data_IF_005034538470
#
_entry.id   IF_005034538470
#
_cell.length_a   1.000
_cell.length_b   1.000
_cell.length_c   1.000
_cell.angle_alpha   90.00
_cell.angle_beta   90.00
_cell.angle_gamma   90.00
#
_symmetry.space_group_name_H-M   'P 1'
#
loop_
_entity.id
_entity.type
_entity.pdbx_description
1 polymer ?
#
# COMPACT_ATOMS: atom_id res chain seq x y z
N UNK A 1 31.63 -16.92 26.03
CA UNK A 1 32.10 -16.96 24.70
C UNK A 1 31.21 -15.51 24.31
N UNK A 2 31.68 -15.12 23.19
CA UNK A 2 31.06 -13.68 22.61
C UNK A 2 30.35 -14.05 21.31
N UNK A 3 30.93 -15.47 20.81
CA UNK A 3 30.10 -15.73 19.37
C UNK A 3 29.25 -16.98 19.81
N UNK A 4 28.22 -17.35 20.43
CA UNK A 4 27.26 -18.04 20.70
C UNK A 4 26.17 -17.70 19.89
N UNK A 5 26.16 -18.96 19.39
CA UNK A 5 24.58 -18.32 18.42
C UNK A 5 23.27 -18.57 19.06
N UNK A 6 22.50 -17.34 18.54
CA UNK A 6 21.21 -16.98 19.68
C UNK A 6 21.65 -16.11 20.93
N UNK A 7 22.86 -16.03 21.00
CA UNK A 7 23.22 -15.38 22.17
C UNK A 7 23.08 -15.63 23.72
N UNK A 8 23.20 -15.03 24.90
CA UNK A 8 23.74 -15.90 26.27
C UNK A 8 22.65 -16.25 26.73
N UNK A 9 21.68 -15.44 26.64
CA UNK A 9 20.52 -15.81 27.37
C UNK A 9 19.53 -17.73 26.65
N UNK A 10 20.11 -17.32 25.41
CA UNK A 10 19.74 -18.98 24.57
C UNK A 10 21.04 -20.23 25.34
N UNK A 11 22.29 -19.55 25.47
CA UNK A 11 23.18 -20.72 25.78
C UNK A 11 22.37 -20.68 27.37
N UNK A 12 21.98 -19.85 28.28
CA UNK A 12 21.63 -20.37 29.99
C UNK A 12 20.29 -21.30 29.81
N UNK A 13 19.63 -20.78 28.75
CA UNK A 13 19.00 -21.90 28.72
C UNK A 13 19.05 -23.40 28.28
N UNK A 14 19.86 -23.39 27.40
CA UNK A 14 20.52 -25.33 27.60
C UNK A 14 21.40 -25.36 28.57
N UNK A 15 22.07 -24.61 29.39
CA UNK A 15 23.11 -25.23 30.50
C UNK A 15 22.01 -25.66 31.48
N UNK A 16 20.55 -24.77 31.43
CA UNK A 16 19.66 -25.34 32.95
C UNK A 16 19.25 -26.16 32.63
N UNK A 17 18.90 -26.52 31.07
CA UNK A 17 18.57 -27.71 30.32
C UNK A 17 19.52 -29.45 31.08
N UNK A 18 20.45 -28.94 30.32
CA UNK A 18 21.72 -29.71 30.96
C UNK A 18 21.65 -30.49 32.53
N UNK A 19 21.69 -29.36 33.33
CA UNK A 19 21.61 -29.40 34.83
C UNK A 19 20.15 -29.85 35.41
N UNK A 20 19.23 -29.99 34.12
CA UNK A 20 17.98 -30.74 35.00
C UNK A 20 17.17 -29.37 35.73
N UNK A 21 17.60 -28.47 35.52
CA UNK A 21 16.70 -26.77 35.86
C UNK A 21 15.62 -26.91 35.19
N UNK A 22 14.47 -26.40 35.41
CA UNK A 22 12.89 -25.63 34.71
C UNK A 22 13.49 -24.62 33.74
N UNK A 23 13.15 -25.16 32.95
CA UNK A 23 12.97 -24.19 31.68
C UNK A 23 11.51 -23.76 31.20
N UNK A 24 11.57 -22.00 31.14
CA UNK A 24 10.29 -22.03 30.79
C UNK A 24 10.67 -21.19 29.35
N UNK A 25 9.65 -21.76 28.33
CA UNK A 25 9.97 -21.41 27.20
C UNK A 25 8.49 -20.40 26.81
N UNK A 26 8.97 -19.87 25.62
CA UNK A 26 7.72 -18.60 25.05
C UNK A 26 7.74 -18.02 24.00
N UNK A 27 6.76 -17.20 23.47
CA UNK A 27 7.41 -16.51 22.13
C UNK A 27 8.64 -15.63 21.64
N UNK A 28 8.58 -15.35 22.81
CA UNK A 28 10.21 -14.35 22.27
C UNK A 28 12.15 -15.71 22.96
N UNK A 29 11.64 -16.86 23.20
CA UNK A 29 13.13 -17.02 23.38
C UNK A 29 12.76 -18.22 22.92
N UNK A 30 11.68 -19.31 22.39
CA UNK A 30 11.59 -19.94 21.56
C UNK A 30 12.50 -20.40 20.43
N UNK A 31 12.66 -19.28 20.04
CA UNK A 31 13.44 -19.67 18.57
C UNK A 31 14.67 -19.28 18.63
N UNK A 32 15.25 -18.60 19.61
CA UNK A 32 16.68 -18.81 20.05
C UNK A 32 17.08 -20.26 20.97
N UNK A 33 16.18 -20.64 21.63
CA UNK A 33 16.56 -21.57 22.45
C UNK A 33 16.38 -23.13 21.30
N UNK A 34 15.28 -23.00 20.51
CA UNK A 34 15.54 -24.08 19.57
C UNK A 34 16.71 -24.13 18.10
N UNK A 35 17.63 -22.95 18.24
CA UNK A 35 18.85 -22.51 17.35
C UNK A 35 19.98 -23.09 18.40
N UNK A 36 20.23 -22.46 19.14
CA UNK A 36 21.22 -22.80 20.55
C UNK A 36 21.33 -24.25 20.17
N UNK A 37 20.21 -24.81 20.69
CA UNK A 37 20.14 -26.54 21.16
C UNK A 37 20.26 -27.49 19.71
N UNK A 38 20.06 -26.98 18.53
CA UNK A 38 20.32 -27.37 17.57
C UNK A 38 21.94 -27.46 17.37
N UNK A 39 22.68 -26.30 17.79
CA UNK A 39 24.03 -25.77 17.47
C UNK A 39 25.00 -26.99 18.64
N UNK A 40 23.95 -26.70 20.22
CA UNK A 40 24.81 -27.96 20.80
C UNK A 40 24.51 -29.30 20.55
N UNK A 41 24.14 -30.06 19.72
CA UNK A 41 23.37 -31.31 19.16
C UNK A 41 22.70 -31.59 19.77
N UNK A 42 22.15 -31.08 20.54
CA UNK A 42 21.16 -31.79 21.74
C UNK A 42 19.86 -32.41 21.17
N UNK A 43 20.22 -33.74 20.68
CA UNK A 43 19.36 -34.44 20.05
C UNK A 43 19.09 -35.47 20.43
N UNK A 44 17.65 -36.25 19.96
CA UNK A 44 17.44 -37.31 20.44
C UNK A 44 18.62 -38.62 20.43
N UNK A 45 19.67 -38.13 19.41
CA UNK A 45 20.99 -39.18 19.39
C UNK A 45 21.90 -39.33 20.23
N UNK A 46 21.47 -38.34 21.26
CA UNK A 46 22.37 -38.35 22.54
C UNK A 46 21.56 -38.65 24.26
N UNK A 47 20.44 -38.22 24.05
CA UNK A 47 19.22 -38.90 25.36
C UNK A 47 18.37 -38.54 24.36
N UNK A 48 16.79 -39.20 25.29
CA UNK A 48 15.40 -39.18 24.97
C UNK A 48 15.26 -38.32 25.55
N UNK A 49 14.57 -37.47 24.96
CA UNK A 49 13.76 -36.27 25.00
C UNK A 49 14.63 -35.00 25.12
N UNK A 50 15.53 -34.91 24.74
CA UNK A 50 16.25 -33.63 24.34
C UNK A 50 16.25 -32.24 23.70
N UNK A 51 16.24 -31.39 24.22
CA UNK A 51 15.89 -30.24 23.89
C UNK A 51 15.57 -29.95 22.49
N UNK A 52 16.45 -30.24 21.56
CA UNK A 52 15.91 -29.76 19.69
C UNK A 52 14.56 -30.60 19.99
N UNK A 53 13.69 -31.92 20.44
CA UNK A 53 12.94 -32.29 20.38
C UNK A 53 11.34 -31.85 21.09
N UNK A 54 12.03 -31.33 22.37
CA UNK A 54 10.98 -30.44 23.42
C UNK A 54 10.63 -29.04 22.91
N UNK A 55 11.72 -28.35 22.38
CA UNK A 55 11.57 -27.07 21.65
C UNK A 55 10.63 -27.51 20.62
N UNK A 56 10.50 -28.01 19.65
CA UNK A 56 10.13 -28.32 18.56
C UNK A 56 8.76 -28.70 18.67
N UNK A 57 8.44 -29.84 20.18
CA UNK A 57 7.17 -29.91 20.33
C UNK A 57 6.24 -29.15 21.06
N UNK A 58 7.12 -27.96 21.67
CA UNK A 58 6.14 -26.82 21.85
C UNK A 58 6.26 -25.65 20.83
N UNK A 59 6.96 -25.49 20.03
CA UNK A 59 6.94 -24.62 19.34
C UNK A 59 5.77 -25.15 17.89
N UNK A 60 5.67 -26.43 17.88
CA UNK A 60 4.44 -26.98 17.08
C UNK A 60 2.55 -27.01 17.91
N UNK A 61 2.81 -27.02 18.91
CA UNK A 61 1.78 -27.12 19.43
C UNK A 61 0.95 -25.68 20.62
N UNK A 62 1.89 -25.55 20.68
CA UNK A 62 1.67 -23.94 21.32
C UNK A 62 2.01 -22.38 20.61
N UNK A 63 3.10 -22.68 19.93
CA UNK A 63 3.51 -21.34 19.26
C UNK A 63 2.84 -20.88 18.14
N UNK A 64 3.12 -22.04 17.71
CA UNK A 64 2.23 -22.18 15.63
C UNK A 64 1.15 -22.52 16.03
N UNK A 65 0.42 -22.45 17.00
CA UNK A 65 -0.73 -22.71 17.44
C UNK A 65 -2.04 -21.42 18.25
N UNK A 66 -1.25 -20.46 18.99
CA UNK A 66 -1.12 -18.88 19.20
C UNK A 66 -0.97 -18.03 17.76
N UNK A 67 -1.94 -17.08 18.04
CA UNK A 67 -1.83 -15.98 16.86
C UNK A 67 -0.92 -15.09 16.96
N UNK A 68 -0.75 -14.46 18.52
CA UNK A 68 0.22 -13.73 18.69
C UNK A 68 1.46 -14.15 18.81
N UNK A 69 1.73 -15.75 19.61
CA UNK A 69 3.03 -16.37 19.62
C UNK A 69 3.57 -16.26 18.28
N UNK A 70 2.46 -16.65 17.31
CA UNK A 70 3.07 -16.86 15.54
C UNK A 70 3.79 -15.66 15.55
N UNK A 71 3.13 -14.68 15.20
CA UNK A 71 3.70 -13.02 15.21
C UNK A 71 4.96 -12.79 16.20
N UNK A 72 4.98 -12.77 17.39
CA UNK A 72 6.02 -12.33 18.12
C UNK A 72 7.50 -13.89 18.21
N UNK A 73 7.18 -14.58 17.42
CA UNK A 73 8.09 -15.93 17.20
C UNK A 73 8.39 -15.48 16.09
N UNK A 74 8.11 -14.85 15.02
CA UNK A 74 8.42 -14.46 13.44
C UNK A 74 9.45 -13.50 14.18
N UNK A 75 9.31 -12.43 14.66
CA UNK A 75 9.70 -11.07 14.77
C UNK A 75 10.96 -11.79 15.50
N UNK A 76 11.17 -12.35 16.54
CA UNK A 76 12.57 -12.80 16.67
C UNK A 76 13.51 -13.43 15.88
N UNK A 77 12.92 -14.29 14.90
CA UNK A 77 13.81 -14.83 14.04
C UNK A 77 15.22 -13.60 13.39
N UNK A 78 14.73 -12.60 13.15
CA UNK A 78 16.12 -11.86 12.82
C UNK A 78 16.93 -11.27 12.99
N UNK A 79 16.78 -11.49 15.00
CA UNK A 79 18.24 -11.87 15.39
C UNK A 79 18.94 -12.84 15.59
N UNK A 80 18.63 -13.97 14.76
CA UNK A 80 18.71 -14.80 14.61
C UNK A 80 19.06 -15.48 13.43
N UNK A 81 19.54 -14.81 12.32
CA UNK A 81 19.51 -15.11 11.06
C UNK A 81 21.19 -15.49 11.03
N UNK A 82 21.38 -16.75 10.00
CA UNK A 82 20.72 -17.02 9.46
C UNK A 82 19.76 -18.81 9.54
N UNK A 83 20.30 -19.04 11.22
CA UNK A 83 20.03 -20.02 11.90
C UNK A 83 18.48 -20.25 11.76
N UNK A 84 17.79 -19.23 12.01
CA UNK A 84 16.26 -19.80 12.23
C UNK A 84 15.79 -19.67 10.87
N UNK A 85 16.40 -19.22 9.59
CA UNK A 85 16.24 -19.79 8.21
C UNK A 85 16.54 -20.81 8.12
N UNK A 86 17.36 -21.47 8.22
CA UNK A 86 18.10 -22.83 8.10
C UNK A 86 17.29 -23.90 8.56
N UNK A 87 16.91 -23.62 9.67
CA UNK A 87 15.45 -24.26 10.88
C UNK A 87 13.95 -24.33 10.38
N UNK A 88 13.99 -23.89 9.05
CA UNK A 88 12.48 -23.40 8.54
C UNK A 88 11.64 -22.40 9.50
N UNK A 89 12.39 -22.42 10.94
CA UNK A 89 11.47 -21.60 11.82
C UNK A 89 10.21 -20.31 11.25
N UNK A 90 11.42 -19.88 10.47
CA UNK A 90 10.38 -18.34 9.46
C UNK A 90 9.35 -18.59 9.27
N UNK A 91 9.67 -19.60 7.71
CA UNK A 91 8.56 -20.65 6.77
C UNK A 91 7.79 -20.64 7.88
N UNK A 92 7.26 -21.95 8.84
CA UNK A 92 6.85 -22.26 9.53
C UNK A 92 5.88 -21.08 10.06
N UNK A 93 6.18 -20.11 10.68
CA UNK A 93 5.43 -18.98 11.42
C UNK A 93 4.80 -18.47 10.76
N UNK A 94 4.99 -17.90 9.26
CA UNK A 94 4.78 -17.51 8.43
C UNK A 94 3.57 -18.06 7.84
N UNK A 95 3.55 -19.44 7.84
CA UNK A 95 2.53 -20.30 7.22
C UNK A 95 1.49 -20.38 7.71
N UNK A 96 1.70 -20.73 9.27
CA UNK A 96 1.09 -20.22 10.40
C UNK A 96 0.03 -18.97 10.58
N UNK A 97 0.82 -18.19 10.34
CA UNK A 97 0.05 -16.68 10.18
C UNK A 97 -1.34 -16.56 9.26
N UNK A 98 -0.45 -16.86 7.93
CA UNK A 98 -1.46 -16.69 6.68
C UNK A 98 -2.47 -17.76 7.03
N UNK A 99 -2.15 -19.05 7.32
CA UNK A 99 -3.28 -19.88 7.49
C UNK A 99 -4.35 -19.46 8.47
N UNK A 100 -4.06 -18.52 9.64
CA UNK A 100 -5.16 -18.28 10.67
C UNK A 100 -5.87 -17.04 10.16
N UNK A 101 -4.46 -16.04 9.34
CA UNK A 101 -5.19 -14.97 8.48
C UNK A 101 -6.82 -15.22 8.17
N UNK A 102 -6.47 -16.65 7.14
CA UNK A 102 -7.19 -17.01 6.20
C UNK A 102 -8.62 -17.85 6.86
N UNK A 103 -9.18 -17.98 8.00
CA UNK A 103 -10.40 -18.58 8.68
C UNK A 103 -11.03 -17.69 8.23
N UNK A 104 -12.47 -18.47 8.50
CA UNK A 104 -13.44 -17.71 8.47
C UNK A 104 -13.89 -17.22 9.89
N UNK A 105 -14.33 -15.49 9.77
CA UNK A 105 -14.10 -15.00 11.04
C UNK A 105 -15.04 -15.24 12.15
N UNK A 106 -16.05 -16.53 11.73
CA UNK A 106 -16.64 -17.12 12.63
C UNK A 106 -16.26 -18.19 13.30
N UNK A 107 -15.12 -18.88 13.10
CA UNK A 107 -14.27 -19.83 13.50
C UNK A 107 -12.89 -18.66 14.27
N UNK A 108 -12.96 -17.76 14.51
CA UNK A 108 -11.99 -17.28 15.39
C UNK A 108 -11.69 -16.92 16.64
N UNK A 109 -11.48 -18.08 17.45
CA UNK A 109 -11.37 -18.38 18.60
C UNK A 109 -10.41 -17.66 19.87
N UNK A 110 -9.12 -17.04 18.49
CA UNK A 110 -8.19 -17.13 19.57
C UNK A 110 -8.28 -14.87 19.82
N UNK A 111 -7.12 -14.72 20.91
CA UNK A 111 -7.55 -13.10 20.83
C UNK A 111 -6.43 -12.75 20.03
N UNK A 112 -7.45 -11.11 19.39
CA UNK A 112 -6.90 -10.44 18.64
C UNK A 112 -6.52 -8.72 19.43
N UNK A 113 -6.10 -7.55 18.37
CA UNK A 113 -5.97 -6.65 18.70
C UNK A 113 -7.06 -6.30 17.27
N UNK A 114 -7.87 -5.40 18.20
CA UNK A 114 -9.02 -4.72 16.91
C UNK A 114 -8.69 -3.34 17.38
N UNK A 115 -8.36 -2.13 16.60
CA UNK A 115 -8.56 -0.75 17.07
C UNK A 115 -9.10 -0.22 15.47
N UNK A 116 -10.48 0.03 15.40
CA UNK A 116 -10.64 0.67 13.62
C UNK A 116 -10.21 2.14 13.89
N UNK A 117 -9.13 1.90 13.27
CA UNK A 117 -8.22 3.34 13.15
C UNK A 117 -9.92 4.20 12.38
N UNK A 118 -10.42 5.46 12.84
CA UNK A 118 -11.62 6.24 11.99
C UNK A 118 -10.17 7.23 10.95
N UNK A 119 -10.53 6.00 9.50
CA UNK A 119 -10.78 7.94 8.74
C UNK A 119 -11.57 8.69 9.12
N UNK A 120 -11.10 9.85 9.36
CA UNK A 120 -11.63 11.12 9.24
C UNK A 120 -13.03 11.16 8.54
N UNK A 121 -14.29 10.37 9.05
CA UNK A 121 -15.48 10.71 8.90
C UNK A 121 -16.12 10.30 9.91
N UNK A 122 -16.51 11.15 11.40
CA UNK A 122 -17.34 11.20 12.43
C UNK A 122 -17.49 9.68 12.61
N UNK A 123 -16.80 9.32 14.04
CA UNK A 123 -17.22 8.27 15.05
C UNK A 123 -18.27 8.35 15.77
N UNK A 124 -19.80 7.94 15.36
CA UNK A 124 -20.49 8.19 16.34
C UNK A 124 -21.08 6.36 17.32
N UNK A 125 -20.43 7.76 18.84
CA UNK A 125 -20.20 6.44 19.64
C UNK A 125 -20.79 5.51 19.97
N UNK A 126 -22.09 5.32 19.14
CA UNK A 126 -23.11 4.75 19.66
C UNK A 126 -22.46 3.31 18.40
N UNK A 127 -21.51 3.19 17.55
CA UNK A 127 -21.12 2.21 16.77
C UNK A 127 -19.90 1.26 17.63
N UNK A 128 -19.47 1.89 18.60
CA UNK A 128 -18.29 1.08 19.32
C UNK A 128 -18.90 -0.05 20.55
N UNK A 129 -20.40 0.68 20.80
CA UNK A 129 -21.21 0.03 21.73
C UNK A 129 -21.70 -1.25 21.49
N UNK A 130 -22.35 -0.77 20.15
CA UNK A 130 -23.24 -1.98 19.20
C UNK A 130 -21.90 -3.27 19.11
N UNK A 131 -20.81 -2.50 18.80
CA UNK A 131 -20.10 -4.21 18.12
C UNK A 131 -19.54 -4.78 19.79
N UNK A 132 -19.65 -4.15 20.40
CA UNK A 132 -19.31 -5.55 21.93
C UNK A 132 -20.85 -5.84 22.42
N UNK A 133 -21.47 -5.76 21.49
CA UNK A 133 -22.63 -6.46 22.01
C UNK A 133 -22.66 -7.30 20.76
N UNK A 134 -22.43 -7.61 20.03
CA UNK A 134 -22.26 -8.28 18.64
C UNK A 134 -21.08 -9.43 18.50
N UNK A 135 -21.19 -10.55 18.97
CA UNK A 135 -20.33 -11.05 19.05
C UNK A 135 -19.36 -11.99 17.16
N UNK A 136 -19.70 -10.91 16.33
CA UNK A 136 -19.27 -10.51 14.91
C UNK A 136 -17.64 -10.04 15.49
N UNK A 137 -17.11 -11.33 14.36
CA UNK A 137 -15.24 -10.62 14.37
C UNK A 137 -15.55 -10.22 12.86
N UNK A 138 -14.82 -8.86 13.18
CA UNK A 138 -14.66 -8.06 11.66
C UNK A 138 -13.93 -9.34 10.76
N UNK A 139 -13.69 -9.02 9.45
CA UNK A 139 -13.09 -9.63 8.03
C UNK A 139 -11.60 -9.44 8.49
N UNK A 140 -11.01 -7.88 9.28
CA UNK A 140 -9.67 -7.27 9.27
C UNK A 140 -9.36 -7.74 10.08
N UNK A 141 -9.60 -8.40 11.21
CA UNK A 141 -9.17 -8.12 12.60
C UNK A 141 -7.79 -9.18 13.05
N UNK A 142 -7.41 -9.28 11.92
CA UNK A 142 -5.69 -9.38 12.38
C UNK A 142 -4.81 -8.32 11.76
N UNK A 143 -5.16 -7.48 10.71
CA UNK A 143 -4.66 -5.99 10.26
C UNK A 143 -3.77 -5.34 11.42
N UNK A 144 -4.16 -4.94 12.17
CA UNK A 144 -3.85 -4.53 12.86
C UNK A 144 -2.81 -4.77 14.07
N UNK A 145 -1.92 -6.57 14.30
CA UNK A 145 -1.05 -6.98 15.11
C UNK A 145 0.04 -7.31 13.89
N UNK A 146 -0.31 -7.21 12.50
CA UNK A 146 0.59 -7.39 11.83
C UNK A 146 1.29 -6.02 11.24
N UNK A 147 0.82 -4.82 11.45
CA UNK A 147 1.35 -3.82 11.44
C UNK A 147 2.27 -3.15 12.19
N UNK A 148 3.20 -4.25 13.05
CA UNK A 148 4.38 -4.33 13.30
C UNK A 148 5.42 -5.08 13.14
N UNK A 149 5.29 -5.51 11.92
CA UNK A 149 6.16 -6.34 11.20
C UNK A 149 6.61 -5.27 10.50
N UNK A 150 7.98 -5.57 10.50
CA UNK A 150 9.27 -5.10 9.60
C UNK A 150 8.60 -5.65 8.05
N UNK A 151 8.95 -4.48 7.24
CA UNK A 151 8.47 -4.45 5.59
C UNK A 151 8.97 -5.85 4.86
N UNK A 152 10.41 -6.42 5.55
CA UNK A 152 10.35 -8.01 4.75
C UNK A 152 9.34 -8.75 5.34
N UNK A 153 9.65 -9.05 6.56
CA UNK A 153 8.71 -9.98 7.31
C UNK A 153 6.94 -9.69 6.95
N UNK A 154 6.75 -8.38 6.56
CA UNK A 154 5.34 -8.25 6.48
C UNK A 154 4.87 -8.38 4.43
N UNK A 155 5.99 -8.32 3.94
CA UNK A 155 5.83 -8.60 2.23
C UNK A 155 5.93 -10.26 2.33
N UNK A 156 6.28 -10.79 3.23
CA UNK A 156 6.58 -12.29 3.30
C UNK A 156 5.21 -12.84 3.86
N UNK A 157 4.68 -12.11 4.55
CA UNK A 157 3.17 -12.77 5.39
C UNK A 157 1.95 -12.19 4.21
N UNK A 158 1.87 -11.19 4.09
CA UNK A 158 0.93 -10.79 2.78
C UNK A 158 0.70 -11.38 1.37
N UNK A 159 2.28 -12.20 0.99
CA UNK A 159 2.75 -13.02 -0.13
C UNK A 159 1.58 -14.38 0.37
N UNK A 160 1.74 -14.95 1.46
CA UNK A 160 1.18 -15.88 2.01
C UNK A 160 0.13 -15.84 2.16
N UNK A 161 -0.58 -14.79 2.85
CA UNK A 161 -2.21 -14.87 2.92
C UNK A 161 -2.30 -15.26 1.34
N UNK A 162 -1.70 -14.21 0.37
CA UNK A 162 -2.42 -14.47 -1.03
C UNK A 162 -1.95 -15.28 -2.00
N UNK A 163 -1.40 -16.21 -1.23
CA UNK A 163 -1.10 -17.90 -2.11
C UNK A 163 -2.64 -18.83 -1.34
N UNK A 164 -3.08 -18.27 -0.03
CA UNK A 164 -4.13 -18.94 -0.04
C UNK A 164 -5.13 -19.43 -0.20
N UNK A 165 -5.55 -17.53 -1.07
CA UNK A 165 -6.69 -17.36 -2.09
C UNK A 165 -7.95 -17.44 -1.25
N UNK A 166 -8.25 -17.27 -0.09
CA UNK A 166 -9.44 -17.52 0.81
C UNK A 166 -9.66 -16.17 1.22
N UNK A 167 -8.47 -15.05 1.36
CA UNK A 167 -9.27 -13.70 1.81
C UNK A 167 -9.45 -12.46 0.47
N UNK A 168 -10.76 -12.26 0.79
CA UNK A 168 -11.19 -11.38 -0.39
C UNK A 168 -10.37 -10.22 0.09
N UNK A 169 -9.69 -9.79 -1.70
CA UNK A 169 -8.75 -8.63 -2.54
C UNK A 169 -9.06 -7.75 -1.60
N UNK A 170 -10.41 -7.27 -1.49
CA UNK A 170 -10.48 -5.83 -0.60
C UNK A 170 -9.65 -5.89 0.70
N UNK A 171 -9.55 -6.83 1.43
CA UNK A 171 -9.28 -6.90 3.05
C UNK A 171 -7.70 -6.64 2.71
N UNK A 172 -7.47 -7.30 2.09
CA UNK A 172 -5.69 -7.56 1.61
C UNK A 172 -5.47 -6.15 0.97
N UNK A 173 -6.21 -5.45 0.59
CA UNK A 173 -5.56 -4.03 -0.08
C UNK A 173 -5.89 -3.05 1.29
N UNK A 174 -6.83 -2.96 1.91
CA UNK A 174 -7.10 -2.41 3.12
C UNK A 174 -6.17 -2.97 3.88
N UNK A 175 -5.55 -3.90 4.38
CA UNK A 175 -4.16 -4.02 5.23
C UNK A 175 -3.24 -3.63 4.49
N UNK A 176 -2.80 -3.68 3.65
CA UNK A 176 -1.94 -3.10 2.95
C UNK A 176 -1.48 -1.38 2.99
N UNK A 177 -2.92 -0.94 2.79
CA UNK A 177 -3.29 0.40 3.06
C UNK A 177 -3.35 1.13 4.76
N UNK A 178 -3.34 0.30 5.01
CA UNK A 178 -3.36 0.40 6.80
C UNK A 178 -1.85 -0.01 6.92
N UNK A 179 -1.00 -0.65 6.73
CA UNK A 179 0.17 -0.45 6.67
C UNK A 179 1.10 0.36 6.30
N UNK A 180 0.54 0.87 4.72
CA UNK A 180 1.68 2.13 3.96
C UNK A 180 1.06 3.38 5.18
N UNK A 181 0.00 3.65 5.66
CA UNK A 181 -0.58 4.97 6.21
C UNK A 181 0.44 4.76 7.30
N UNK A 182 0.69 3.55 8.59
CA UNK A 182 1.51 3.85 9.56
C UNK A 182 2.95 3.70 9.82
N UNK A 183 3.74 3.49 8.23
CA UNK A 183 5.10 3.00 8.03
C UNK A 183 5.44 4.21 7.23
N UNK A 184 4.66 4.51 6.07
CA UNK A 184 4.72 5.95 5.58
C UNK A 184 5.01 7.65 6.40
N UNK A 185 6.10 8.35 6.24
CA UNK A 185 5.95 9.49 6.81
C UNK A 185 4.30 10.03 6.65
N UNK A 186 3.92 11.23 7.43
CA UNK A 186 2.99 11.88 7.06
C UNK A 186 3.08 13.18 6.28
N UNK A 187 4.74 13.56 5.86
CA UNK A 187 4.88 14.47 5.05
C UNK A 187 5.94 14.06 4.40
N UNK A 188 6.07 14.82 2.91
CA UNK A 188 7.12 14.87 2.05
C UNK A 188 8.24 15.44 2.37
N UNK A 189 8.40 15.93 3.18
CA UNK A 189 9.38 16.89 3.67
C UNK A 189 10.26 16.74 5.20
N UNK A 190 9.73 14.96 5.47
CA UNK A 190 9.99 14.55 6.66
C UNK A 190 11.33 13.51 5.83
N UNK A 191 11.68 13.68 4.91
CA UNK A 191 12.72 12.85 3.86
C UNK A 191 14.08 13.65 3.74
N UNK A 192 14.06 14.10 4.57
CA UNK A 192 15.65 15.49 4.58
C UNK A 192 17.02 14.41 5.17
N UNK A 193 17.27 12.99 5.04
CA UNK A 193 18.17 12.72 4.99
C UNK A 193 18.13 10.90 4.34
N UNK A 194 19.53 11.21 3.46
CA UNK A 194 19.38 10.35 2.60
C UNK A 194 18.66 8.69 2.57
N UNK A 195 19.26 8.07 4.20
CA UNK A 195 19.08 7.23 4.76
C UNK A 195 17.36 7.06 4.85
N UNK A 196 16.71 8.14 5.54
CA UNK A 196 15.07 7.98 5.53
C UNK A 196 14.53 7.70 4.43
N UNK A 197 15.41 8.72 2.99
CA UNK A 197 14.59 8.23 1.89
C UNK A 197 14.96 7.18 1.05
N UNK A 198 16.11 6.31 1.49
CA UNK A 198 15.91 4.76 0.86
C UNK A 198 15.13 3.96 1.40
N UNK A 199 15.15 4.18 2.61
CA UNK A 199 14.13 3.40 3.55
C UNK A 199 12.87 4.14 3.03
N UNK A 200 12.20 4.98 3.01
CA UNK A 200 11.02 5.20 2.42
C UNK A 200 10.79 4.48 0.79
N UNK A 201 12.28 4.39 -0.17
CA UNK A 201 12.12 4.12 -1.17
C UNK A 201 11.54 2.29 -1.10
N UNK A 202 12.42 1.96 -0.22
CA UNK A 202 12.28 0.11 -0.27
C UNK A 202 10.70 -0.32 0.33
N UNK A 203 10.14 0.85 1.25
CA UNK A 203 8.86 0.60 1.88
C UNK A 203 8.18 0.93 0.48
N UNK A 204 7.70 1.78 -0.01
CA UNK A 204 7.06 2.11 -1.32
C UNK A 204 7.33 1.00 -2.39
N UNK A 205 8.17 0.30 -2.63
CA UNK A 205 8.36 -0.63 -3.50
C UNK A 205 7.81 -1.80 -3.42
N UNK A 206 7.94 -1.99 -1.85
CA UNK A 206 7.29 -2.73 -1.46
C UNK A 206 5.71 -3.25 -1.23
N UNK A 207 5.47 -1.75 -0.58
CA UNK A 207 4.06 -1.61 -0.93
C UNK A 207 3.27 -2.01 -2.53
N UNK A 208 3.84 -1.31 -3.01
CA UNK A 208 3.61 -1.45 -4.55
C UNK A 208 3.02 -2.61 -5.38
N UNK A 209 4.10 -3.83 -4.66
CA UNK A 209 4.51 -5.30 -4.89
C UNK A 209 3.32 -5.51 -4.74
N UNK A 210 3.12 -5.16 -3.53
CA UNK A 210 2.25 -6.47 -2.34
C UNK A 210 0.68 -5.94 -3.33
N UNK A 211 0.42 -4.59 -4.16
CA UNK A 211 -1.03 -4.49 -4.48
C UNK A 211 -1.42 -5.35 -5.37
N UNK A 212 -3.06 -5.85 -5.07
CA UNK A 212 -3.45 -6.76 -5.66
C UNK A 212 -3.32 -6.12 -7.51
N UNK A 213 -3.18 -7.61 -8.21
CA UNK A 213 -2.95 -6.75 -9.46
C UNK A 213 -4.41 -7.11 -10.55
N UNK A 214 -5.23 -7.35 -9.96
CA UNK A 214 -6.49 -7.43 -10.42
C UNK A 214 -6.85 -6.00 -10.77
N UNK A 215 -7.36 -4.98 -11.52
CA UNK A 215 -7.80 -4.18 -11.95
C UNK A 215 -9.23 -3.63 -11.07
N UNK A 216 -9.49 -4.50 -10.51
CA UNK A 216 -10.89 -4.05 -9.33
C UNK A 216 -10.53 -3.07 -8.42
N UNK A 217 -11.92 -2.72 -7.92
CA UNK A 217 -12.53 -1.49 -6.97
C UNK A 217 -11.87 -1.17 -5.82
N UNK A 218 -10.70 -2.21 -5.40
CA UNK A 218 -10.27 -2.03 -3.67
C UNK A 218 -9.52 -1.18 -3.47
N UNK A 219 -8.69 -0.46 -4.06
CA UNK A 219 -7.74 0.75 -3.79
C UNK A 219 -8.02 2.10 -4.44
N UNK A 220 -8.12 2.70 -3.63
CA UNK A 220 -8.76 4.37 -3.89
C UNK A 220 -7.85 4.90 -4.53
N UNK A 221 -8.00 5.98 -5.66
CA UNK A 221 -7.28 6.99 -6.76
C UNK A 221 -6.19 7.31 -5.72
N UNK A 222 -6.87 8.33 -4.31
CA UNK A 222 -6.16 8.73 -3.79
C UNK A 222 -4.78 8.95 -3.06
N UNK A 223 -5.04 7.17 -2.32
CA UNK A 223 -4.12 6.56 -1.85
C UNK A 223 -2.97 6.01 -3.17
N UNK A 224 -3.11 5.71 -4.60
CA UNK A 224 -2.53 5.12 -5.36
C UNK A 224 -1.62 6.84 -5.72
N UNK A 225 -2.41 8.16 -5.81
CA UNK A 225 -1.64 9.31 -5.95
C UNK A 225 -0.78 9.55 -4.71
N UNK A 226 -0.88 9.27 -3.29
CA UNK A 226 -0.53 9.60 -2.60
C UNK A 226 1.15 8.55 -2.50
N UNK A 227 1.00 7.68 -3.08
CA UNK A 227 2.13 6.10 -3.19
C UNK A 227 2.85 7.64 -4.22
N UNK A 228 2.42 7.57 -5.32
CA UNK A 228 2.89 8.07 -6.56
C UNK A 228 4.02 9.29 -6.39
N UNK A 229 3.35 10.58 -5.05
CA UNK A 229 3.78 11.46 -5.07
C UNK A 229 5.35 10.98 -4.00
N UNK A 230 5.47 9.76 -3.20
CA UNK A 230 6.10 9.80 -2.47
C UNK A 230 7.31 8.93 -3.63
N UNK A 231 6.70 8.01 -4.83
CA UNK A 231 7.49 7.62 -5.47
C UNK A 231 8.34 8.54 -6.18
N UNK A 232 7.97 9.68 -6.26
CA UNK A 232 8.55 10.49 -7.20
C UNK A 232 9.29 11.14 -5.96
N UNK A 233 9.08 11.88 -5.13
CA UNK A 233 9.59 12.16 -3.96
C UNK A 233 11.06 11.46 -3.79
N UNK A 234 10.90 10.25 -3.63
CA UNK A 234 12.27 9.55 -3.38
C UNK A 234 13.19 8.82 -4.54
N UNK A 235 13.10 9.40 -5.55
CA UNK A 235 13.22 9.02 -6.82
C UNK A 235 13.10 7.49 -7.46
N UNK A 236 12.03 6.84 -7.16
CA UNK A 236 11.48 5.42 -7.31
C UNK A 236 12.03 4.96 -9.20
N UNK A 237 12.15 3.64 -9.42
CA UNK A 237 11.95 3.13 -10.64
C UNK A 237 11.18 3.93 -11.35
N UNK A 238 11.20 4.16 -12.75
CA UNK A 238 10.66 3.85 -13.51
C UNK A 238 9.67 3.19 -13.89
N UNK A 239 9.32 2.11 -13.77
CA UNK A 239 8.77 0.88 -14.08
C UNK A 239 7.78 0.93 -12.46
N UNK A 240 8.21 1.24 -11.65
CA UNK A 240 7.30 1.52 -10.27
C UNK A 240 6.16 3.08 -11.07
N UNK A 241 6.89 3.37 -11.06
CA UNK A 241 6.12 4.96 -11.75
C UNK A 241 5.04 4.86 -12.38
N UNK A 242 5.47 4.07 -13.48
CA UNK A 242 4.51 3.53 -15.01
C UNK A 242 3.61 2.61 -14.11
N UNK A 243 3.73 1.48 -13.61
CA UNK A 243 2.59 0.87 -13.21
C UNK A 243 1.36 1.94 -12.41
N UNK A 244 1.98 2.60 -11.42
CA UNK A 244 1.54 3.40 -10.53
C UNK A 244 0.51 4.38 -11.17
N UNK A 245 0.89 4.75 -12.53
CA UNK A 245 -0.10 5.86 -13.72
C UNK A 245 -0.62 4.81 -14.10
N UNK A 246 -0.66 3.64 -14.11
CA UNK A 246 -1.87 2.67 -15.29
C UNK A 246 -2.29 2.59 -14.18
N UNK A 247 -2.53 2.13 -12.99
CA UNK A 247 -3.57 2.31 -12.18
C UNK A 247 -4.27 3.26 -11.97
N UNK A 248 -3.29 4.38 -11.76
CA UNK A 248 -4.48 5.68 -11.27
C UNK A 248 -5.31 5.96 -12.56
N UNK A 249 -4.51 5.69 -13.70
CA UNK A 249 -5.40 6.27 -14.95
C UNK A 249 -6.81 5.26 -15.13
N UNK A 250 -6.58 4.21 -14.66
CA UNK A 250 -7.96 2.90 -14.72
C UNK A 250 -9.45 3.99 -13.46
N UNK A 251 -8.82 4.70 -13.25
CA UNK A 251 -9.82 5.03 -11.54
C UNK A 251 -9.64 6.67 -11.55
N UNK A 252 -9.41 7.48 -12.36
CA UNK A 252 -9.04 8.76 -12.54
C UNK A 252 -10.02 9.80 -11.89
N UNK A 253 -11.23 8.86 -12.24
CA UNK A 253 -12.65 9.63 -11.73
C UNK A 253 -12.94 10.03 -10.43
N UNK A 254 -12.11 8.62 -9.52
CA UNK A 254 -12.35 8.96 -8.28
C UNK A 254 -11.34 10.21 -7.45
N UNK A 255 -10.61 10.59 -8.26
CA UNK A 255 -9.16 11.63 -7.39
C UNK A 255 -10.21 12.89 -7.28
N UNK A 256 -9.37 13.49 -6.35
CA UNK A 256 -9.58 15.18 -6.33
C UNK A 256 -8.79 15.71 -7.28
N UNK A 257 -8.57 17.42 -7.40
CA UNK A 257 -7.48 18.01 -7.74
C UNK A 257 -6.87 18.31 -7.00
N UNK A 258 -6.61 18.05 -5.34
CA UNK A 258 -5.43 18.37 -4.69
C UNK A 258 -4.81 16.85 -4.62
N UNK A 259 -5.33 15.76 -4.87
CA UNK A 259 -4.68 14.58 -5.25
C UNK A 259 -3.65 14.55 -5.80
N UNK A 260 -3.95 15.45 -7.33
CA UNK A 260 -3.24 15.35 -8.20
C UNK A 260 -2.04 16.68 -8.39
N UNK A 261 -2.08 17.22 -7.31
CA UNK A 261 -0.76 18.19 -7.11
C UNK A 261 0.37 17.41 -6.59
N UNK A 262 1.18 17.01 -7.54
CA UNK A 262 2.45 15.97 -7.36
C UNK A 262 3.09 16.94 -7.61
N UNK A 263 4.26 17.01 -6.64
CA UNK A 263 5.46 17.97 -6.41
C UNK A 263 6.15 17.80 -7.61
N UNK A 264 7.09 18.72 -8.59
CA UNK A 264 8.21 18.68 -9.41
C UNK A 264 9.70 18.18 -8.60
N UNK A 265 10.46 17.17 -9.46
CA UNK A 265 11.31 16.93 -9.28
C UNK A 265 12.47 18.39 -8.95
N UNK A 266 12.26 19.38 -9.51
CA UNK A 266 12.46 20.74 -9.47
C UNK A 266 11.84 21.66 -9.07
N UNK A 267 11.66 22.19 -8.03
CA UNK A 267 10.45 23.10 -7.23
C UNK A 267 10.98 24.73 -7.81
N UNK A 268 12.08 25.15 -8.06
CA UNK A 268 12.83 26.25 -8.92
C UNK A 268 12.07 26.04 -9.48
N UNK A 269 12.36 25.34 -10.95
CA UNK A 269 11.23 25.60 -12.23
C UNK A 269 9.93 25.68 -12.06
N UNK A 270 9.05 24.61 -11.55
CA UNK A 270 7.84 24.52 -11.75
C UNK A 270 7.47 23.86 -10.31
N UNK A 271 6.27 24.05 -9.82
CA UNK A 271 5.79 23.92 -8.57
C UNK A 271 5.17 22.31 -8.20
N UNK A 272 4.83 21.66 -9.77
CA UNK A 272 3.64 20.86 -9.91
C UNK A 272 4.15 20.37 -11.42
N UNK A 273 4.50 18.70 -11.48
CA UNK A 273 4.47 17.63 -12.34
C UNK A 273 3.43 17.71 -13.03
N UNK A 274 3.17 18.91 -13.90
CA UNK A 274 1.74 18.52 -14.92
C UNK A 274 2.37 17.38 -16.13
N UNK A 275 3.18 17.54 -16.68
CA UNK A 275 3.63 16.44 -17.69
C UNK A 275 2.97 14.83 -17.03
N UNK A 276 3.26 14.67 -15.79
CA UNK A 276 2.76 13.48 -15.26
C UNK A 276 1.42 13.18 -15.10
N UNK A 277 0.83 14.41 -15.09
CA UNK A 277 -0.60 14.64 -14.93
C UNK A 277 -1.03 13.91 -16.08
N UNK A 278 -0.34 15.00 -17.03
CA UNK A 278 -0.87 14.90 -18.96
C UNK A 278 -0.68 13.01 -18.84
N UNK A 279 -0.55 12.62 -18.81
CA UNK A 279 0.39 11.15 -18.89
C UNK A 279 -0.72 10.52 -18.15
N UNK A 280 -1.41 10.50 -16.99
CA UNK A 280 -2.21 9.93 -16.57
C UNK A 280 -3.01 9.87 -17.13
N UNK A 281 -3.86 11.31 -17.43
CA UNK A 281 -4.94 11.88 -18.30
C UNK A 281 -4.52 11.19 -20.13
N UNK A 282 -3.42 11.57 -20.62
CA UNK A 282 -3.79 10.70 -22.20
C UNK A 282 -3.87 9.73 -21.82
N UNK A 283 -3.51 8.60 -20.69
CA UNK A 283 -3.74 6.78 -20.99
C UNK A 283 -5.19 6.58 -20.37
N UNK A 284 -5.83 7.64 -19.01
CA UNK A 284 -7.26 7.30 -19.23
C UNK A 284 -7.77 7.29 -20.64
N UNK A 285 -7.89 9.02 -21.37
CA UNK A 285 -8.15 8.86 -22.34
C UNK A 285 -8.06 7.84 -23.40
N UNK A 286 -7.02 7.62 -24.11
CA UNK A 286 -6.84 6.45 -24.54
C UNK A 286 -7.51 5.53 -24.71
N UNK A 287 -7.66 5.11 -23.02
CA UNK A 287 -8.70 3.64 -22.77
C UNK A 287 -10.24 3.72 -22.78
N UNK A 288 -10.02 4.90 -22.88
CA UNK A 288 -11.80 5.38 -23.08
C UNK A 288 -12.40 4.86 -24.35
N UNK A 289 -11.66 5.93 -25.62
CA UNK A 289 -12.13 5.77 -26.69
C UNK A 289 -11.92 4.64 -27.46
N UNK A 290 -10.80 3.53 -27.04
CA UNK A 290 -10.72 2.46 -27.02
C UNK A 290 -12.09 1.43 -26.51
N UNK A 291 -12.94 1.76 -25.38
CA UNK A 291 -14.00 1.07 -25.01
C UNK A 291 -14.88 1.45 -25.56
N UNK A 292 -15.20 2.99 -26.23
CA UNK A 292 -16.32 3.23 -26.92
C UNK A 292 -16.33 2.60 -28.60
N UNK A 293 -14.92 2.19 -29.32
CA UNK A 293 -14.88 2.39 -30.33
C UNK A 293 -15.25 0.39 -30.18
N UNK A 294 -14.80 -0.13 -29.41
CA UNK A 294 -15.27 -1.39 -29.41
C UNK A 294 -16.85 -2.17 -29.18
N UNK A 295 -17.36 -0.95 -28.34
CA UNK A 295 -19.04 -1.22 -28.47
C UNK A 295 -19.88 -1.35 -29.55
N UNK A 296 -19.13 -0.79 -30.90
CA UNK A 296 -19.78 -1.11 -31.75
C UNK A 296 -19.52 -2.12 -33.19
N UNK A 297 -18.55 -3.38 -32.32
CA UNK A 297 -18.09 -4.55 -32.97
C UNK A 297 -18.92 -5.42 -31.94
N UNK A 298 -20.29 -5.98 -32.02
CA UNK A 298 -20.55 -7.18 -31.64
C UNK A 298 -19.63 -8.16 -32.45
N UNK A 299 -18.88 -9.09 -32.06
CA UNK A 299 -18.63 -10.34 -31.78
C UNK A 299 -17.68 -11.18 -31.24
N UNK A 300 -18.18 -12.39 -30.34
CA UNK A 300 -16.89 -13.25 -29.17
C UNK A 300 -15.92 -12.62 -28.50
N UNK A 301 -16.35 -13.03 -27.36
CA UNK A 301 -15.09 -13.60 -26.39
C UNK A 301 -15.17 -12.53 -25.30
N UNK A 302 -15.88 -12.65 -23.95
CA UNK A 302 -15.98 -12.31 -22.61
C UNK A 302 -14.78 -11.25 -22.38
N UNK A 303 -15.38 -9.86 -22.42
CA UNK A 303 -15.29 -8.38 -21.34
C UNK A 303 -14.95 -9.55 -19.90
N UNK A 304 -14.19 -9.00 -19.34
CA UNK A 304 -13.98 -9.29 -18.43
C UNK A 304 -15.19 -8.30 -17.36
N UNK A 305 -15.90 -9.57 -16.59
CA UNK A 305 -17.07 -8.62 -16.15
C UNK A 305 -17.38 -7.66 -15.03
N UNK A 306 -15.86 -7.47 -14.80
CA UNK A 306 -15.58 -6.27 -13.38
C UNK A 306 -14.73 -4.98 -14.31
N UNK A 307 -15.29 -4.54 -15.52
CA UNK A 307 -14.74 -3.43 -16.18
C UNK A 307 -15.77 -2.62 -16.43
N UNK A 308 -17.09 -2.56 -16.08
CA UNK A 308 -18.14 -2.07 -16.35
C UNK A 308 -17.46 -0.50 -15.93
N UNK A 309 -17.02 -0.01 -16.72
CA UNK A 309 -16.85 1.97 -16.43
C UNK A 309 -18.10 2.76 -16.70
N UNK A 310 -18.61 2.98 -15.48
CA UNK A 310 -19.62 3.61 -14.74
C UNK A 310 -19.83 4.88 -16.01
N UNK A 311 -21.45 4.94 -16.57
CA UNK A 311 -21.56 6.10 -17.66
C UNK A 311 -21.35 7.43 -16.60
N UNK A 312 -20.41 8.52 -17.02
CA UNK A 312 -20.34 9.85 -16.42
C UNK A 312 -19.12 9.70 -15.93
N UNK A 313 -18.23 8.71 -15.99
CA UNK A 313 -17.11 8.83 -15.31
C UNK A 313 -15.99 9.81 -16.33
N UNK A 314 -16.42 9.68 -17.46
CA UNK A 314 -15.78 10.81 -18.20
C UNK A 314 -16.28 12.38 -18.17
N UNK A 315 -17.18 12.49 -17.78
CA UNK A 315 -17.47 14.23 -17.29
C UNK A 315 -16.63 14.17 -15.96
N UNK A 316 -17.08 13.55 -15.27
CA UNK A 316 -16.29 13.83 -13.70
C UNK A 316 -14.55 13.93 -13.95
N UNK A 317 -14.17 13.15 -14.66
CA UNK A 317 -12.50 13.73 -15.09
C UNK A 317 -12.25 14.90 -15.54
N UNK A 318 -13.38 15.49 -16.84
CA UNK A 318 -13.27 16.78 -17.38
C UNK A 318 -13.48 17.88 -15.98
N UNK A 319 -14.29 17.89 -15.21
CA UNK A 319 -14.43 18.33 -14.13
C UNK A 319 -13.16 18.25 -13.13
N UNK A 320 -12.80 17.08 -13.25
CA UNK A 320 -11.46 17.01 -12.48
C UNK A 320 -10.26 18.01 -12.35
N UNK A 321 -10.11 17.70 -13.84
CA UNK A 321 -8.59 18.55 -14.68
C UNK A 321 -9.46 19.80 -15.01
N UNK A 322 -10.39 20.40 -15.14
CA UNK A 322 -10.77 22.12 -15.06
C UNK A 322 -10.17 22.50 -13.67
N UNK A 323 -10.88 22.21 -12.51
CA UNK A 323 -10.17 22.06 -11.42
C UNK A 323 -8.77 22.03 -10.88
N UNK A 324 -8.11 21.02 -11.46
CA UNK A 324 -6.82 21.14 -11.01
C UNK A 324 -5.88 21.94 -12.12
N UNK A 325 -6.42 22.77 -13.16
CA UNK A 325 -6.20 23.66 -14.40
C UNK A 325 -6.29 24.86 -13.31
N UNK A 326 -7.25 25.45 -12.21
CA UNK A 326 -7.44 26.43 -11.72
C UNK A 326 -6.50 26.36 -10.28
N UNK A 327 -6.03 25.12 -9.48
CA UNK A 327 -5.13 25.44 -8.98
C UNK A 327 -3.71 25.86 -9.67
N UNK A 328 -3.30 24.92 -10.23
CA UNK A 328 -1.85 25.13 -10.96
C UNK A 328 -1.54 26.93 -11.92
N UNK A 329 -3.13 27.06 -12.23
CA UNK A 329 -2.61 28.52 -12.48
C UNK A 329 -2.46 29.29 -11.98
N UNK A 330 -2.63 29.42 -10.59
CA UNK A 330 -1.48 30.06 -9.65
C UNK A 330 -0.39 29.97 -9.56
N UNK A 331 0.32 28.98 -9.91
CA UNK A 331 1.67 29.11 -10.01
C UNK A 331 2.18 30.21 -11.52
N UNK A 332 3.22 31.16 -10.93
CA UNK A 332 3.43 31.88 -12.18
C UNK A 332 4.81 31.51 -13.10
N UNK A 333 4.79 30.23 -12.00
CA UNK A 333 6.35 29.22 -12.79
C UNK A 333 5.62 28.48 -13.76
N UNK A 334 4.72 28.12 -14.54
CA UNK A 334 3.76 27.13 -15.38
C UNK A 334 3.72 27.62 -16.49
N UNK A 335 4.45 26.85 -17.34
CA UNK A 335 4.72 27.32 -18.40
C UNK A 335 3.52 26.87 -19.41
N UNK A 336 2.97 28.19 -20.18
CA UNK A 336 1.82 28.19 -20.94
C UNK A 336 1.58 27.38 -21.82
N UNK A 337 2.09 26.46 -22.58
CA UNK A 337 2.20 25.11 -23.34
C UNK A 337 1.49 24.23 -22.58
N UNK A 338 2.06 23.88 -21.27
CA UNK A 338 1.65 22.71 -20.30
C UNK A 338 0.28 22.83 -19.94
N UNK A 339 -0.08 24.59 -19.46
CA UNK A 339 -1.29 24.38 -19.50
C UNK A 339 -2.61 24.15 -20.32
N UNK A 340 -2.44 24.85 -21.97
CA UNK A 340 -2.89 24.45 -22.73
C UNK A 340 -3.10 23.09 -23.58
N UNK A 341 -1.92 22.47 -23.48
CA UNK A 341 -2.07 20.67 -23.65
C UNK A 341 -2.45 20.08 -22.64
N UNK A 342 -2.54 20.35 -21.52
CA UNK A 342 -3.43 19.39 -20.30
C UNK A 342 -4.56 19.88 -20.59
N UNK A 343 -4.91 20.98 -21.03
CA UNK A 343 -6.72 21.77 -21.32
C UNK A 343 -6.96 20.53 -22.72
N UNK A 344 -6.28 20.64 -23.51
CA UNK A 344 -6.17 19.75 -24.77
C UNK A 344 -6.55 18.61 -24.88
N UNK A 345 -6.16 17.79 -23.99
CA UNK A 345 -5.63 16.32 -23.64
C UNK A 345 -7.06 16.23 -22.91
N UNK A 346 -8.30 16.51 -22.84
CA UNK A 346 -9.73 16.56 -22.24
C UNK A 346 -10.26 17.10 -23.39
N UNK A 347 -11.34 15.94 -24.48
CA UNK A 347 -12.19 16.17 -25.20
C UNK A 347 -12.74 16.64 -24.71
N UNK A 348 -13.98 17.46 -25.80
CA UNK A 348 -14.98 18.07 -25.69
C UNK A 348 -16.72 17.81 -25.12
N UNK A 349 -16.45 16.64 -25.25
CA UNK A 349 -18.02 15.54 -24.74
C UNK A 349 -17.60 15.72 -23.34
N UNK A 350 -16.40 16.12 -22.80
CA UNK A 350 -16.61 15.74 -20.90
C UNK A 350 -16.76 17.12 -20.64
N UNK A 351 -16.59 18.18 -21.51
CA UNK A 351 -16.87 19.58 -21.23
C UNK A 351 -18.40 20.44 -21.80
N UNK A 352 -19.37 19.81 -21.35
CA UNK A 352 -20.61 19.65 -22.08
C UNK A 352 -21.07 21.46 -21.76
N UNK A 353 -20.25 21.81 -20.66
CA UNK A 353 -20.86 23.68 -19.78
C UNK A 353 -18.61 23.26 -19.61
N UNK A 354 -18.64 25.24 -19.99
CA UNK A 354 -17.26 25.28 -19.63
C UNK A 354 -17.04 26.02 -18.82
N UNK A 355 -18.02 26.42 -17.85
CA UNK A 355 -17.70 27.40 -16.62
C UNK A 355 -16.44 27.06 -15.30
N UNK A 356 -16.21 25.96 -15.44
CA UNK A 356 -14.65 25.48 -14.92
C UNK A 356 -13.39 25.86 -15.50
N UNK A 357 -13.53 25.18 -16.66
CA UNK A 357 -12.31 25.65 -17.73
C UNK A 357 -12.68 27.91 -17.84
N UNK A 358 -13.10 28.09 -18.23
CA UNK A 358 -13.24 29.30 -18.15
C UNK A 358 -12.96 30.15 -16.88
N UNK A 359 -12.88 29.36 -15.77
CA UNK A 359 -12.73 29.69 -14.27
C UNK A 359 -11.69 30.08 -14.43
N UNK A 360 -10.70 28.38 -14.75
CA UNK A 360 -9.35 28.28 -15.03
C UNK A 360 -8.65 29.10 -15.65
N UNK A 361 -9.16 29.69 -16.64
CA UNK A 361 -8.64 30.52 -17.60
C UNK A 361 -8.44 32.08 -17.28
N UNK A 362 -9.39 32.60 -16.63
CA UNK A 362 -9.70 33.70 -15.93
C UNK A 362 -8.31 33.82 -14.77
N UNK A 363 -8.05 33.13 -14.03
CA UNK A 363 -7.55 32.66 -12.98
C UNK A 363 -5.69 32.87 -13.50
N UNK A 364 -5.11 32.20 -15.00
CA UNK A 364 -4.17 32.05 -15.36
C UNK A 364 -3.89 33.22 -15.89
N UNK A 365 -4.59 34.08 -16.69
CA UNK A 365 -4.82 35.30 -17.42
C UNK A 365 -4.09 36.52 -16.26
N UNK A 366 -5.28 36.24 -15.01
CA UNK A 366 -4.80 37.01 -13.72
C UNK A 366 -3.35 37.14 -13.56
N UNK A 367 -3.38 35.89 -13.10
CA UNK A 367 -2.10 35.31 -12.33
C UNK A 367 -0.08 35.08 -13.44
N UNK A 368 -1.12 35.75 -14.27
CA UNK A 368 0.23 35.75 -15.65
C UNK A 368 -0.02 37.03 -16.22
N UNK A 369 0.27 38.26 -15.90
CA UNK A 369 0.51 39.71 -16.44
C UNK A 369 1.25 39.77 -17.66
N UNK A 370 2.07 39.13 -17.59
CA UNK A 370 3.49 38.79 -18.35
C UNK A 370 3.07 38.78 -20.27
N UNK A 371 1.76 38.11 -19.76
CA UNK A 371 1.12 37.13 -21.90
C UNK A 371 1.22 38.62 -22.82
N UNK A 372 1.44 38.39 -23.65
CA UNK A 372 1.23 39.09 -24.92
C UNK A 372 -0.13 38.62 -25.41
N UNK A 373 -1.04 39.76 -26.46
CA UNK A 373 -2.32 39.87 -26.82
C UNK A 373 -2.47 38.63 -27.69
N UNK A 374 -1.81 38.03 -27.96
CA UNK A 374 -1.43 37.14 -29.09
C UNK A 374 -2.02 35.99 -28.03
N UNK A 375 -1.03 35.35 -27.06
CA UNK A 375 -1.03 34.41 -25.66
C UNK A 375 -1.78 34.40 -25.46
N UNK A 376 -2.55 35.69 -25.16
CA UNK A 376 -4.10 35.38 -24.35
C UNK A 376 -4.95 35.04 -25.06
N UNK A 377 -4.96 35.08 -26.36
CA UNK A 377 -6.47 34.82 -27.22
C UNK A 377 -5.92 33.32 -27.89
N UNK A 378 -4.75 32.59 -27.58
CA UNK A 378 -4.46 31.14 -27.92
C UNK A 378 -5.45 30.68 -26.34
N UNK A 379 -4.72 30.93 -25.22
CA UNK A 379 -5.36 30.30 -24.05
C UNK A 379 -7.03 30.73 -24.04
N UNK A 380 -7.26 31.62 -24.50
CA UNK A 380 -8.54 32.25 -24.77
C UNK A 380 -9.56 31.35 -25.53
N UNK A 381 -8.85 30.72 -26.91
CA UNK A 381 -9.62 30.02 -27.45
C UNK A 381 -9.51 28.44 -26.98
N UNK A 382 -9.30 28.30 -26.06
CA UNK A 382 -9.50 26.93 -25.37
C UNK A 382 -11.11 26.84 -24.79
N UNK A 383 -11.80 27.91 -24.90
CA UNK A 383 -13.13 27.95 -24.34
C UNK A 383 -13.92 28.22 -25.47
N UNK A 384 -14.44 27.15 -25.76
CA UNK A 384 -15.39 27.12 -27.43
C UNK A 384 -16.79 27.95 -27.04
N UNK A 385 -16.49 29.10 -27.66
CA UNK A 385 -17.66 30.18 -27.57
C UNK A 385 -18.57 29.88 -28.93
N UNK A 386 -19.08 28.66 -28.52
CA UNK A 386 -20.28 27.98 -29.86
C UNK A 386 -20.46 29.24 -31.15
N UNK A 387 -20.47 28.73 -31.93
CA UNK A 387 -20.47 29.26 -33.44
C UNK A 387 -21.74 28.60 -34.04
#
# INVERSE_FOLDING_TARGET
MPDFPAGPKAFEICAKFCYDMTVTLNAYNIVAARCAAEYLGMTEDVDQGNLVMKTDAFFNSCILRGWKDSIIALKTTKSILPYSKDLKIVRRCIDSIASRASVDPLNVTWSYTYKKRATAVEVDENWVEIQKKSRVVPKDWWVEDLLELEIDLYKQVILAIKSKERMPIGVIGQAIKAYAVSWLPNSFGSMASDDNAHKCRVLVEAIVSLLPSNEGVCISSSFLLKLLKFAVSVQASDALKEELVKRISLRLNEASAKDLLIPAQSPDTMCYDVGLVQTIVNQFVTRYTHIQDSDYSKNDGKCPEDFVMKPGSWLIVGKLIDRYLAEIARDQKLPRSSFIELAQSIPKSARPVHDRLYKAVDVFLKEHPSLDKTERKEICALIDVGS
#
